data_IF_043956362605
#
_entry.id   IF_043956362605
#
_cell.length_a   1.000
_cell.length_b   1.000
_cell.length_c   1.000
_cell.angle_alpha   90.00
_cell.angle_beta   90.00
_cell.angle_gamma   90.00
#
_symmetry.space_group_name_H-M   'P 1'
#
loop_
_entity.id
_entity.type
_entity.pdbx_description
1 polymer ?
#
# COMPACT_ATOMS: atom_id res chain seq x y z
N UNK A 1 6.67 20.40 7.51
CA UNK A 1 6.47 19.47 7.19
C UNK A 1 5.14 19.24 7.47
N UNK A 2 4.12 18.17 6.90
CA UNK A 2 3.06 17.28 7.03
C UNK A 2 3.71 15.78 7.89
N UNK A 3 3.07 15.48 9.34
CA UNK A 3 3.63 14.03 9.91
C UNK A 3 3.54 13.08 8.68
N UNK A 4 4.85 12.50 8.84
CA UNK A 4 5.14 10.83 7.99
C UNK A 4 4.04 10.13 9.16
N UNK A 5 3.80 9.39 8.01
CA UNK A 5 2.67 7.53 8.39
C UNK A 5 4.01 6.56 8.55
N UNK A 6 3.82 6.17 9.40
CA UNK A 6 4.57 4.27 9.29
C UNK A 6 3.71 4.13 9.76
N UNK A 7 3.19 2.71 8.32
CA UNK A 7 1.86 1.87 8.34
C UNK A 7 2.89 0.70 8.09
N UNK A 8 2.22 -0.42 8.99
CA UNK A 8 2.32 -1.86 8.74
C UNK A 8 1.61 -2.11 7.97
N UNK A 9 1.60 -3.16 6.81
CA UNK A 9 0.83 -3.93 6.14
C UNK A 9 0.43 -5.58 6.39
N UNK A 10 -0.68 -5.98 6.58
CA UNK A 10 -0.80 -6.93 6.57
C UNK A 10 -1.78 -7.72 5.33
N UNK A 11 -0.50 -8.59 4.60
CA UNK A 11 -0.92 -9.51 3.28
C UNK A 11 -1.58 -10.34 3.98
N UNK A 12 -2.38 -10.69 3.25
CA UNK A 12 -3.49 -11.61 3.94
C UNK A 12 -4.18 -13.14 2.57
N UNK A 13 -3.67 -14.40 3.11
CA UNK A 13 -3.61 -15.12 2.19
C UNK A 13 -4.42 -16.36 3.36
N UNK A 14 -5.69 -16.79 2.76
CA UNK A 14 -6.39 -17.86 3.96
C UNK A 14 -6.81 -17.54 4.98
N UNK A 15 -6.89 -16.12 5.28
CA UNK A 15 -7.22 -16.10 6.83
C UNK A 15 -6.15 -15.80 7.74
N UNK A 16 -4.91 -15.88 6.85
CA UNK A 16 -3.70 -15.80 7.93
C UNK A 16 -2.83 -14.58 7.25
N UNK A 17 -1.77 -14.29 8.22
CA UNK A 17 -0.83 -13.08 7.60
C UNK A 17 0.28 -13.60 6.76
N UNK A 18 0.50 -13.91 5.83
CA UNK A 18 1.53 -14.37 5.03
C UNK A 18 2.74 -13.37 4.55
N UNK A 19 4.29 -13.55 4.11
CA UNK A 19 4.52 -12.44 3.67
C UNK A 19 6.02 -13.50 2.98
N UNK A 20 6.50 -13.16 1.88
CA UNK A 20 7.36 -14.02 0.81
C UNK A 20 8.02 -12.76 0.39
N UNK A 21 8.97 -13.57 -0.59
CA UNK A 21 9.73 -12.59 -1.58
C UNK A 21 8.57 -12.23 -3.12
N UNK A 22 8.55 -11.13 -3.46
CA UNK A 22 7.40 -11.16 -4.78
C UNK A 22 6.50 -11.98 -4.96
N UNK A 23 5.84 -11.85 -3.55
CA UNK A 23 4.57 -13.20 -3.58
C UNK A 23 4.78 -14.58 -3.73
N UNK A 24 5.90 -15.06 -3.57
CA UNK A 24 6.01 -16.18 -3.87
C UNK A 24 7.10 -17.04 -2.68
N UNK A 25 6.68 -18.21 -2.23
CA UNK A 25 7.27 -19.06 -1.03
C UNK A 25 7.02 -18.37 0.17
N UNK A 26 5.50 -18.20 0.24
CA UNK A 26 4.50 -17.53 1.56
C UNK A 26 5.01 -17.81 2.61
N UNK A 27 5.24 -17.60 3.90
CA UNK A 27 4.91 -17.43 5.17
C UNK A 27 4.56 -17.35 6.64
N UNK A 28 3.73 -18.23 7.10
CA UNK A 28 2.55 -17.77 7.63
C UNK A 28 3.18 -16.87 9.19
N UNK A 29 2.78 -15.80 9.07
CA UNK A 29 3.37 -14.69 10.04
C UNK A 29 2.66 -14.68 11.24
N UNK A 30 1.48 -14.93 10.98
CA UNK A 30 0.31 -14.58 12.20
C UNK A 30 -0.88 -14.41 11.93
N UNK A 31 -2.11 -14.91 12.99
CA UNK A 31 -3.35 -14.28 12.80
C UNK A 31 -3.69 -12.38 12.80
N UNK A 32 -4.25 -12.38 11.35
CA UNK A 32 -4.85 -10.88 11.28
C UNK A 32 -4.98 -9.78 12.28
N UNK A 33 -5.90 -11.09 13.36
CA UNK A 33 -6.31 -9.88 14.21
C UNK A 33 -5.63 -9.69 15.38
N UNK A 34 -4.36 -10.67 15.78
CA UNK A 34 -3.59 -10.29 16.64
C UNK A 34 -2.68 -9.77 16.26
N UNK A 35 -1.76 -9.50 14.88
CA UNK A 35 -1.47 -8.84 14.17
C UNK A 35 -1.61 -7.19 14.11
N UNK A 36 -2.86 -6.99 13.73
CA UNK A 36 -3.65 -5.66 13.70
C UNK A 36 -3.87 -4.93 15.09
N UNK A 37 -4.40 -5.58 16.46
CA UNK A 37 -4.15 -5.64 17.86
C UNK A 37 -2.44 -5.17 18.40
N UNK A 38 -1.55 -5.57 18.06
CA UNK A 38 -0.42 -5.12 18.07
C UNK A 38 0.04 -4.13 17.42
N UNK A 39 0.13 -3.93 16.77
CA UNK A 39 0.12 -2.46 15.88
C UNK A 39 -0.70 -1.55 16.59
N UNK A 40 -2.18 -1.60 16.26
CA UNK A 40 -2.66 -0.16 17.38
C UNK A 40 -1.81 0.43 18.49
N UNK A 41 -1.35 -1.14 19.71
CA UNK A 41 -0.90 -0.38 20.91
C UNK A 41 0.40 -0.50 20.31
N UNK A 42 1.77 -0.58 19.61
CA UNK A 42 3.10 -0.18 19.41
C UNK A 42 2.25 1.39 18.34
N UNK A 43 1.47 1.72 18.35
CA UNK A 43 1.03 3.60 17.63
C UNK A 43 1.15 3.59 16.40
N UNK A 44 0.94 2.78 15.44
CA UNK A 44 0.88 2.77 13.70
C UNK A 44 0.47 3.83 14.00
N UNK A 45 0.29 4.46 13.11
CA UNK A 45 -0.12 5.51 12.22
C UNK A 45 -1.62 5.43 11.27
N UNK A 46 -1.72 4.08 10.71
CA UNK A 46 -2.47 3.52 9.79
C UNK A 46 -2.23 2.23 9.60
N UNK A 47 -3.28 1.06 9.32
CA UNK A 47 -3.08 0.14 9.00
C UNK A 47 -3.57 -0.32 7.63
N UNK A 48 -2.44 -1.53 6.94
CA UNK A 48 -3.23 -1.69 5.59
C UNK A 48 -3.22 -3.37 5.70
N UNK A 49 -4.57 -3.55 5.45
CA UNK A 49 -4.48 -5.15 4.98
C UNK A 49 -5.08 -5.28 3.33
N UNK A 50 -4.29 -6.57 2.39
CA UNK A 50 -4.57 -6.95 1.23
C UNK A 50 -4.84 -8.44 1.32
N UNK A 51 -5.93 -8.46 0.20
CA UNK A 51 -6.23 -9.74 0.63
C UNK A 51 -5.39 -10.13 -1.05
N UNK A 52 -4.30 -11.21 -0.70
CA UNK A 52 -3.27 -10.44 -2.12
C UNK A 52 -3.76 -12.16 -3.37
N UNK A 53 -4.31 -12.71 -2.87
CA UNK A 53 -4.76 -13.70 -3.21
C UNK A 53 -6.66 -13.20 -4.42
N UNK A 54 -7.29 -12.32 -3.73
CA UNK A 54 -8.75 -11.98 -4.52
C UNK A 54 -8.04 -11.86 -6.00
N UNK A 55 -7.20 -10.64 -6.38
CA UNK A 55 -7.24 -10.40 -7.76
C UNK A 55 -6.83 -11.92 -8.39
N UNK A 56 -5.58 -12.32 -8.00
CA UNK A 56 -5.25 -13.81 -9.02
C UNK A 56 -6.46 -14.65 -8.72
N UNK A 57 -7.02 -14.85 -8.14
CA UNK A 57 -8.18 -15.85 -7.97
C UNK A 57 -9.47 -15.62 -8.21
N UNK A 58 -9.57 -14.06 -8.97
CA UNK A 58 -10.54 -13.04 -9.95
C UNK A 58 -12.21 -13.50 -8.66
N UNK A 59 -12.05 -13.33 -7.25
CA UNK A 59 -12.86 -13.23 -6.66
C UNK A 59 -12.88 -11.55 -5.87
N UNK A 60 -13.37 -11.78 -5.50
CA UNK A 60 -14.29 -10.32 -3.90
C UNK A 60 -13.25 -10.36 -3.05
N UNK A 61 -12.72 -9.26 -1.87
CA UNK A 61 -12.27 -9.46 -1.05
C UNK A 61 -12.94 -10.39 0.17
N UNK A 62 -11.94 -11.29 0.70
CA UNK A 62 -13.34 -12.07 1.91
C UNK A 62 -13.46 -10.84 3.07
N UNK A 63 -14.94 -10.46 3.32
CA UNK A 63 -15.50 -9.67 3.88
C UNK A 63 -15.85 -10.30 5.25
N UNK A 64 -15.51 -11.54 5.28
CA UNK A 64 -15.28 -12.32 6.99
C UNK A 64 -14.08 -12.13 7.45
N UNK A 65 -12.60 -11.68 6.75
CA UNK A 65 -11.20 -11.50 7.89
C UNK A 65 -11.62 -10.10 7.36
N UNK A 66 -12.24 -8.82 6.65
CA UNK A 66 -11.55 -7.81 7.18
C UNK A 66 -12.90 -7.28 8.27
N UNK A 67 -13.96 -7.90 8.42
CA UNK A 67 -14.75 -7.81 9.75
C UNK A 67 -14.64 -8.21 11.02
N UNK A 68 -13.53 -9.31 11.05
CA UNK A 68 -12.66 -9.24 12.15
C UNK A 68 -11.81 -8.09 12.80
N UNK A 69 -11.20 -8.24 12.03
CA UNK A 69 -9.69 -7.42 11.82
C UNK A 69 -10.65 -5.51 12.15
N UNK A 70 -11.41 -5.21 11.67
CA UNK A 70 -12.56 -4.16 11.22
C UNK A 70 -12.71 -4.09 12.99
N UNK A 71 -13.53 -4.90 13.49
CA UNK A 71 -13.76 -4.67 14.93
C UNK A 71 -12.39 -4.17 16.01
N UNK A 72 -11.32 -4.68 15.49
CA UNK A 72 -10.29 -4.39 16.61
C UNK A 72 -9.66 -3.94 16.70
N UNK A 73 -9.11 -2.87 15.02
CA UNK A 73 -8.95 -1.90 14.93
C UNK A 73 -9.39 -0.64 15.79
N UNK A 74 -8.46 -0.06 16.42
CA UNK A 74 -8.62 1.60 16.85
C UNK A 74 -7.79 2.74 15.96
N UNK A 75 -7.46 2.82 14.90
CA UNK A 75 -6.18 3.41 14.02
C UNK A 75 -6.92 3.06 12.55
N UNK A 76 -6.50 5.02 11.82
CA UNK A 76 -7.18 4.46 10.43
C UNK A 76 -6.82 2.99 9.47
N UNK A 77 -7.73 2.86 9.19
CA UNK A 77 -7.81 0.99 8.29
C UNK A 77 -8.31 1.27 7.02
N UNK A 78 -7.02 0.82 5.90
CA UNK A 78 -7.21 0.43 4.82
C UNK A 78 -7.12 -0.86 4.07
N UNK A 79 -8.26 -1.09 3.66
CA UNK A 79 -8.25 -2.73 2.93
C UNK A 79 -8.31 -2.78 1.25
N UNK A 80 -7.53 -3.30 0.69
CA UNK A 80 -7.23 -3.81 -0.64
C UNK A 80 -7.65 -5.42 -1.09
N UNK A 81 -7.29 -4.95 -2.04
CA UNK A 81 -7.61 -6.71 -3.00
C UNK A 81 -8.83 -7.04 -3.11
N UNK A 82 -9.07 -7.51 -4.73
CA UNK A 82 -10.46 -7.65 -5.55
C UNK A 82 -11.57 -6.66 -4.92
N UNK A 83 -11.23 -5.52 -4.91
CA UNK A 83 -12.49 -4.67 -4.96
C UNK A 83 -12.50 -4.28 -6.14
N UNK A 84 -13.87 -4.12 -7.05
CA UNK A 84 -13.76 -3.84 -8.23
C UNK A 84 -15.14 -2.98 -8.50
N UNK A 85 -16.23 -2.54 -7.36
CA UNK A 85 -16.88 -2.03 -7.43
C UNK A 85 -17.20 -0.84 -6.27
N UNK A 86 -18.39 0.02 -6.97
CA UNK A 86 -18.73 1.07 -5.68
C UNK A 86 -19.20 0.38 -4.42
N UNK A 87 -20.11 -0.83 -5.15
CA UNK A 87 -20.88 -1.65 -3.94
C UNK A 87 -19.97 -2.64 -2.97
N UNK A 88 -18.56 -3.01 -3.15
CA UNK A 88 -17.84 -3.98 -2.38
C UNK A 88 -17.29 -2.39 -1.72
N UNK A 89 -16.66 -0.99 -2.12
CA UNK A 89 -16.74 -0.26 -1.18
C UNK A 89 -17.07 0.16 -0.22
N UNK A 90 -18.70 0.30 -0.55
CA UNK A 90 -20.05 0.06 0.34
C UNK A 90 -19.79 -0.69 1.67
N UNK A 91 -19.87 -1.99 1.14
CA UNK A 91 -19.98 -3.11 2.22
C UNK A 91 -18.25 -2.93 2.92
N UNK A 92 -17.46 -2.58 2.51
CA UNK A 92 -15.99 -2.28 3.41
C UNK A 92 -16.46 -0.98 4.24
N UNK A 93 -17.06 0.01 4.00
CA UNK A 93 -17.43 1.25 4.71
C UNK A 93 -18.13 1.16 5.49
N UNK A 94 -19.29 0.50 5.25
CA UNK A 94 -20.46 -0.57 6.16
C UNK A 94 -19.78 -1.15 7.69
N UNK A 95 -18.87 -1.47 7.46
CA UNK A 95 -17.77 -2.01 8.27
C UNK A 95 -17.05 -1.71 9.80
N UNK A 96 -17.01 0.20 8.72
CA UNK A 96 -15.85 0.59 9.80
C UNK A 96 -14.74 0.92 9.02
N UNK A 97 -14.21 0.32 7.92
CA UNK A 97 -13.40 0.82 7.07
C UNK A 97 -13.01 1.69 6.57
N UNK A 98 -11.67 2.50 6.46
CA UNK A 98 -11.66 4.43 6.70
C UNK A 98 -11.28 4.43 5.40
N UNK A 99 -10.51 3.53 4.32
CA UNK A 99 -10.51 3.87 3.07
C UNK A 99 -10.02 1.97 2.29
N UNK A 100 -10.60 2.54 1.23
CA UNK A 100 -10.51 1.37 0.03
C UNK A 100 -9.45 1.73 -0.80
N UNK A 101 -8.45 0.96 -1.01
CA UNK A 101 -7.54 0.49 -2.02
C UNK A 101 -7.71 -0.36 -3.10
N UNK A 102 -7.53 0.66 -4.08
CA UNK A 102 -8.10 -0.44 -5.47
C UNK A 102 -7.43 -0.18 -6.50
N UNK A 103 -6.49 -1.27 -7.77
CA UNK A 103 -5.42 -1.47 -8.42
C UNK A 103 -6.26 -2.06 -9.70
N UNK A 104 -5.99 -3.01 -10.06
CA UNK A 104 -6.18 -3.69 -11.59
C UNK A 104 -7.78 -3.07 -12.45
N UNK A 105 -8.84 -2.76 -10.76
CA UNK A 105 -10.14 -2.51 -11.45
C UNK A 105 -10.41 -1.03 -11.88
N UNK A 106 -9.28 -0.30 -11.32
CA UNK A 106 -9.13 1.18 -12.25
C UNK A 106 -8.50 1.74 -12.89
N UNK A 107 -6.97 0.56 -13.79
CA UNK A 107 -6.45 0.65 -14.43
C UNK A 107 -7.70 0.09 -15.87
N UNK A 108 -8.09 -1.06 -15.70
CA UNK A 108 -9.26 -1.41 -16.44
C UNK A 108 -10.49 -0.08 -16.68
N UNK A 109 -10.66 0.35 -15.82
CA UNK A 109 -11.98 1.35 -15.82
C UNK A 109 -11.49 2.59 -14.75
N UNK A 110 -11.09 3.82 -15.17
CA UNK A 110 -10.57 4.44 -14.42
C UNK A 110 -11.70 6.06 -13.96
N UNK A 111 -13.37 5.42 -14.96
CA UNK A 111 -13.97 6.27 -13.80
C UNK A 111 -14.33 5.80 -12.86
N UNK A 112 -13.84 4.42 -12.35
CA UNK A 112 -14.43 4.36 -11.13
C UNK A 112 -13.66 5.39 -9.97
N UNK A 113 -12.99 5.35 -9.98
CA UNK A 113 -12.22 6.67 -9.51
C UNK A 113 -13.38 7.90 -9.09
N UNK A 114 -13.45 8.19 -10.15
CA UNK A 114 -14.15 9.82 -10.12
C UNK A 114 -15.45 9.28 -9.58
N UNK A 115 -16.18 8.37 -9.63
CA UNK A 115 -17.60 7.57 -9.57
C UNK A 115 -17.25 8.02 -7.66
N UNK A 116 -16.56 6.40 -6.92
CA UNK A 116 -16.13 6.40 -5.84
C UNK A 116 -15.66 7.46 -4.82
N UNK A 117 -14.64 8.41 -5.49
CA UNK A 117 -14.36 9.85 -4.95
C UNK A 117 -15.81 11.24 -4.19
N UNK A 118 -16.59 11.07 -5.55
CA UNK A 118 -17.87 11.36 -5.48
C UNK A 118 -18.32 11.24 -4.61
N UNK A 119 -18.43 10.08 -4.75
CA UNK A 119 -19.53 9.46 -3.57
C UNK A 119 -19.46 8.82 -2.22
N UNK A 120 -18.24 8.80 -1.94
CA UNK A 120 -17.47 8.07 -0.23
C UNK A 120 -16.48 9.52 0.33
N UNK A 121 -15.98 10.81 -0.95
CA UNK A 121 -15.22 11.63 -0.54
C UNK A 121 -13.50 10.90 -1.32
N UNK A 122 -12.96 11.80 -1.48
CA UNK A 122 -11.70 11.41 -1.80
C UNK A 122 -10.37 10.98 -1.05
N UNK A 123 -10.88 11.27 0.21
CA UNK A 123 -9.87 11.02 1.34
C UNK A 123 -9.85 9.95 1.51
N UNK A 124 -11.06 8.72 1.20
CA UNK A 124 -11.54 7.67 1.38
C UNK A 124 -10.77 7.01 0.15
N UNK A 125 -10.65 7.11 -0.92
CA UNK A 125 -10.23 6.37 -2.07
C UNK A 125 -8.39 6.72 -2.53
N UNK A 126 -7.82 5.12 -2.39
CA UNK A 126 -6.54 5.02 -2.34
C UNK A 126 -6.24 4.27 -3.72
N UNK A 127 -5.35 4.58 -4.16
CA UNK A 127 -5.11 3.86 -5.61
C UNK A 127 -3.99 3.46 -5.34
N UNK A 128 -3.82 2.05 -5.30
CA UNK A 128 -2.69 1.03 -5.54
C UNK A 128 -2.08 0.86 -6.66
N UNK A 129 -0.98 1.16 -6.88
CA UNK A 129 -0.19 1.39 -7.95
C UNK A 129 0.88 0.37 -7.83
N UNK A 130 1.09 -0.73 -8.51
CA UNK A 130 2.35 -1.66 -8.59
C UNK A 130 3.50 -1.13 -9.82
N UNK A 131 4.32 -0.99 -9.65
CA UNK A 131 5.37 -0.45 -10.69
C UNK A 131 6.77 -1.67 -10.71
N UNK A 132 7.17 -1.55 -11.70
CA UNK A 132 8.39 -2.53 -11.70
C UNK A 132 9.44 -1.41 -13.33
N UNK A 133 10.57 -1.91 -13.45
CA UNK A 133 11.30 -1.23 -14.59
C UNK A 133 12.01 -2.12 -15.50
N UNK A 134 11.54 -1.24 -16.58
CA UNK A 134 12.02 -2.28 -17.64
C UNK A 134 13.29 -1.84 -18.73
N UNK A 135 13.69 -3.05 -18.95
CA UNK A 135 15.19 -2.78 -19.73
C UNK A 135 14.89 -1.52 -20.85
N UNK A 136 15.81 -1.04 -21.21
CA UNK A 136 15.88 0.05 -22.56
C UNK A 136 15.95 -1.25 -23.45
N UNK A 137 15.12 0.00 -24.39
CA UNK A 137 15.40 -0.57 -25.75
C UNK A 137 14.33 -2.07 -25.73
N UNK A 138 12.90 -2.04 -24.77
CA UNK A 138 11.82 -3.23 -24.75
C UNK A 138 10.83 -2.77 -25.40
N UNK A 139 10.59 -1.30 -25.82
CA UNK A 139 9.34 -0.79 -26.24
C UNK A 139 8.68 -0.62 -25.09
N UNK A 140 8.74 -0.50 -23.67
CA UNK A 140 7.77 -0.37 -22.87
C UNK A 140 8.14 0.60 -22.20
N UNK A 141 7.30 1.80 -21.31
CA UNK A 141 7.49 2.53 -20.20
C UNK A 141 8.76 2.21 -19.48
N UNK A 142 10.08 2.92 -19.13
CA UNK A 142 11.00 2.12 -18.03
C UNK A 142 10.55 2.14 -16.89
N UNK A 143 9.54 3.06 -15.99
CA UNK A 143 8.95 2.60 -15.14
C UNK A 143 7.15 2.38 -15.48
N UNK A 144 7.29 1.23 -15.41
CA UNK A 144 5.17 0.84 -15.79
C UNK A 144 4.37 0.21 -14.46
N UNK A 145 3.88 0.53 -14.81
CA UNK A 145 2.58 0.10 -14.06
C UNK A 145 1.91 -1.41 -14.59
N UNK A 146 2.05 -2.17 -13.71
CA UNK A 146 1.84 -3.81 -13.66
C UNK A 146 0.46 -4.15 -12.82
N UNK A 147 -0.43 -4.94 -13.10
CA UNK A 147 -1.26 -5.54 -12.43
C UNK A 147 -1.38 -7.25 -12.15
N UNK A 148 -2.07 -7.82 -11.68
CA UNK A 148 -2.62 -8.75 -10.93
C UNK A 148 -1.25 -9.67 -10.46
N UNK A 149 -0.84 -8.40 -9.45
CA UNK A 149 0.15 -8.84 -8.46
C UNK A 149 1.83 -8.56 -8.93
N UNK A 150 1.75 -7.90 -10.30
CA UNK A 150 2.92 -7.66 -10.72
C UNK A 150 2.86 -8.78 -11.72
N UNK A 151 1.68 -9.45 -12.38
CA UNK A 151 2.02 -10.23 -13.42
C UNK A 151 1.68 -10.28 -14.88
N UNK A 152 1.04 -8.85 -14.81
CA UNK A 152 0.45 -8.61 -15.65
C UNK A 152 1.14 -7.09 -16.49
N UNK A 153 1.62 -6.94 -17.47
CA UNK A 153 2.01 -5.63 -18.31
C UNK A 153 1.28 -4.79 -18.67
N UNK A 154 1.18 -3.59 -18.43
CA UNK A 154 -0.01 -2.68 -18.88
C UNK A 154 0.37 -1.55 -20.03
N UNK A 155 1.68 -1.49 -20.25
CA UNK A 155 2.32 -0.66 -21.05
C UNK A 155 1.74 1.09 -20.29
N UNK A 156 1.42 0.99 -19.45
CA UNK A 156 0.96 2.51 -18.98
C UNK A 156 2.38 3.05 -18.33
N UNK A 157 2.66 4.03 -18.25
CA UNK A 157 4.10 4.84 -17.71
C UNK A 157 3.38 4.88 -16.45
N UNK A 158 4.24 4.73 -15.64
CA UNK A 158 3.57 5.12 -13.80
C UNK A 158 3.50 6.74 -13.78
N UNK A 159 4.04 7.69 -14.01
CA UNK A 159 4.20 8.95 -13.45
C UNK A 159 3.06 9.28 -14.00
N UNK A 160 2.74 9.20 -15.77
CA UNK A 160 1.57 9.27 -16.84
C UNK A 160 0.23 9.33 -15.66
N UNK A 161 0.22 7.47 -15.16
CA UNK A 161 -1.18 6.84 -14.27
C UNK A 161 -0.99 7.66 -13.16
N UNK A 162 -0.51 7.95 -12.71
CA UNK A 162 -0.31 8.77 -11.32
C UNK A 162 -1.00 10.15 -11.47
N UNK A 163 -0.77 11.04 -12.43
CA UNK A 163 -1.32 12.35 -12.66
C UNK A 163 -2.72 11.83 -12.97
N UNK A 164 -3.10 10.80 -13.73
CA UNK A 164 -4.33 10.32 -14.08
C UNK A 164 -5.72 10.26 -12.80
N UNK A 165 -4.92 9.20 -12.12
CA UNK A 165 -5.56 9.13 -11.17
C UNK A 165 -5.88 10.24 -9.59
N UNK A 166 -4.57 11.18 -9.43
CA UNK A 166 -5.07 12.18 -9.06
C UNK A 166 -5.85 13.04 -9.66
N UNK A 167 -5.80 13.55 -10.86
CA UNK A 167 -7.33 13.99 -11.96
C UNK A 167 -8.43 13.32 -11.94
N UNK A 168 -8.36 12.33 -11.83
CA UNK A 168 -9.73 11.22 -11.07
C UNK A 168 -10.35 11.60 -9.98
N UNK A 169 -9.51 12.34 -9.12
CA UNK A 169 -9.92 12.88 -7.87
C UNK A 169 -9.75 11.45 -6.22
N UNK A 170 -8.33 10.64 -6.62
CA UNK A 170 -8.06 9.56 -5.66
C UNK A 170 -7.19 10.51 -4.47
N UNK A 171 -7.48 10.31 -2.97
CA UNK A 171 -6.96 10.76 -2.40
C UNK A 171 -5.43 10.50 -1.45
N UNK A 172 -4.92 9.22 -2.59
CA UNK A 172 -3.84 8.45 -1.76
C UNK A 172 -3.27 7.89 -2.56
N UNK A 173 -1.64 7.73 -3.10
CA UNK A 173 -1.75 6.55 -3.82
C UNK A 173 -0.33 5.73 -3.40
N UNK A 174 -1.09 4.39 -2.90
CA UNK A 174 -0.04 3.43 -2.63
C UNK A 174 1.14 2.78 -3.29
N UNK A 175 1.99 3.24 -3.35
CA UNK A 175 3.46 2.95 -4.31
C UNK A 175 3.72 1.88 -4.64
N UNK A 176 4.10 0.61 -4.65
CA UNK A 176 4.56 -0.69 -4.62
C UNK A 176 5.93 -0.64 -5.84
N UNK A 177 6.61 -1.07 -5.63
CA UNK A 177 8.08 -1.75 -6.56
C UNK A 177 7.82 -3.11 -6.45
N UNK A 178 7.34 -3.12 -7.31
CA UNK A 178 7.70 -5.12 -7.63
C UNK A 178 8.62 -5.64 -7.40
N UNK A 179 9.58 -4.72 -7.80
CA UNK A 179 11.14 -5.32 -8.25
C UNK A 179 11.94 -5.32 -6.84
N UNK A 180 11.39 -4.53 -5.95
CA UNK A 180 12.19 -4.13 -4.99
C UNK A 180 11.19 -5.01 -3.47
N UNK A 181 9.34 -5.22 -3.74
CA UNK A 181 9.12 -6.51 -2.99
C UNK A 181 9.60 -7.44 -2.19
N UNK A 182 9.52 -7.70 -0.76
CA UNK A 182 10.36 -8.64 -0.09
C UNK A 182 11.58 -9.17 -0.15
N UNK A 183 12.36 -8.40 -0.90
CA UNK A 183 14.03 -8.26 -1.33
C UNK A 183 14.60 -7.91 0.28
N UNK A 184 14.32 -6.97 0.44
CA UNK A 184 14.60 -5.70 2.06
C UNK A 184 15.98 -5.23 1.60
N UNK A 185 16.35 -5.21 0.25
CA UNK A 185 17.05 -4.54 -0.15
C UNK A 185 17.04 -2.25 -0.21
N UNK A 186 16.03 -2.01 0.08
CA UNK A 186 15.25 -0.43 0.37
C UNK A 186 14.06 -0.63 -0.69
N UNK A 187 13.41 0.67 -0.52
CA UNK A 187 12.66 1.20 -1.30
C UNK A 187 12.97 1.21 -2.68
N UNK A 188 12.49 1.39 -4.16
CA UNK A 188 12.41 2.00 -5.31
C UNK A 188 12.37 3.49 -5.03
N UNK A 189 13.90 4.04 -4.66
CA UNK A 189 14.00 5.62 -4.72
C UNK A 189 13.70 6.55 -5.56
N UNK A 190 14.22 5.74 -7.08
CA UNK A 190 13.34 6.26 -8.39
C UNK A 190 12.72 6.57 -8.60
N UNK A 191 11.79 5.68 -8.48
CA UNK A 191 10.39 5.22 -9.02
C UNK A 191 8.99 6.34 -7.80
N UNK A 192 10.05 6.11 -6.35
CA UNK A 192 8.76 6.75 -5.37
C UNK A 192 9.32 8.17 -5.61
N UNK A 193 10.34 8.68 -5.70
CA UNK A 193 10.53 10.10 -5.61
C UNK A 193 9.68 10.61 -7.45
N UNK A 194 9.87 9.62 -8.09
CA UNK A 194 9.43 10.40 -9.96
C UNK A 194 7.37 10.25 -9.78
N UNK A 195 7.22 9.41 -8.97
CA UNK A 195 5.52 9.98 -8.85
C UNK A 195 5.52 10.60 -7.63
N UNK A 196 6.18 10.82 -6.38
CA UNK A 196 5.88 11.80 -5.39
C UNK A 196 5.98 12.99 -5.95
N UNK A 197 7.13 13.98 -7.05
CA UNK A 197 7.19 15.14 -7.35
C UNK A 197 5.90 14.98 -8.44
N UNK A 198 4.94 14.23 -8.96
CA UNK A 198 4.50 14.10 -10.43
C UNK A 198 3.06 14.98 -9.98
N UNK A 199 3.14 14.37 -8.67
CA UNK A 199 1.36 14.62 -7.83
C UNK A 199 1.13 15.42 -6.36
N UNK A 200 -0.08 16.02 -6.16
CA UNK A 200 0.20 16.69 -5.03
C UNK A 200 -0.34 16.15 -3.93
N UNK A 201 -0.99 14.88 -4.34
CA UNK A 201 -1.10 13.62 -3.06
C UNK A 201 -0.59 13.11 -2.36
N UNK A 202 -0.76 12.32 -1.31
CA UNK A 202 -0.35 11.77 -0.53
C UNK A 202 0.18 10.18 -1.40
N UNK A 203 1.64 10.21 -1.43
CA UNK A 203 2.34 9.18 -1.71
C UNK A 203 2.91 8.17 -0.93
N UNK A 204 2.71 6.83 -0.24
CA UNK A 204 3.02 6.02 0.17
C UNK A 204 4.09 4.82 -0.18
N UNK A 205 5.38 4.93 0.37
CA UNK A 205 6.57 4.39 -0.38
C UNK A 205 5.80 2.82 0.04
N UNK A 206 5.93 1.99 -0.52
CA UNK A 206 5.87 0.26 -0.39
C UNK A 206 6.94 -0.45 -1.54
N UNK A 207 7.21 -1.80 -0.80
CA UNK A 207 8.31 -2.96 -1.54
C UNK A 207 9.13 -2.86 -0.85
N UNK A 208 10.06 -3.37 -0.52
CA UNK A 208 11.48 -3.63 -0.14
C UNK A 208 12.24 -3.00 1.30
N UNK A 209 11.37 -2.95 2.42
CA UNK A 209 11.94 -1.80 3.52
C UNK A 209 12.45 -2.97 4.08
N UNK A 210 13.82 -2.83 4.79
CA UNK A 210 14.44 -4.03 5.66
C UNK A 210 14.79 -3.20 6.98
N UNK A 211 15.63 -2.21 6.70
CA UNK A 211 15.99 -1.76 7.85
C UNK A 211 15.14 -0.13 8.14
N UNK A 212 15.79 0.42 9.14
CA UNK A 212 15.49 1.55 9.78
C UNK A 212 15.78 2.85 8.75
N UNK A 213 17.22 2.64 8.10
CA UNK A 213 17.73 3.79 7.30
C UNK A 213 16.58 3.49 5.75
N UNK A 214 16.19 2.37 5.28
CA UNK A 214 15.17 2.19 4.36
C UNK A 214 14.01 3.03 4.53
N UNK A 215 13.93 3.04 5.42
CA UNK A 215 12.35 4.22 6.10
C UNK A 215 12.58 5.54 6.07
N UNK A 216 13.81 5.96 6.48
CA UNK A 216 14.15 7.22 6.26
C UNK A 216 14.54 7.57 4.69
N UNK A 217 15.19 6.53 3.78
CA UNK A 217 15.29 7.23 2.67
C UNK A 217 14.39 7.30 1.61
N UNK A 218 12.84 6.50 2.17
CA UNK A 218 12.02 6.48 1.33
C UNK A 218 11.45 7.85 1.57
N UNK A 219 11.66 8.40 2.42
CA UNK A 219 10.93 10.12 3.17
C UNK A 219 11.86 10.82 2.71
N UNK A 220 13.19 10.89 2.72
CA UNK A 220 14.05 11.83 2.23
C UNK A 220 14.20 11.98 0.70
N UNK A 221 14.63 10.68 0.58
CA UNK A 221 15.15 10.48 -0.88
C UNK A 221 13.93 10.57 -1.87
N UNK A 222 13.02 9.63 -1.80
CA UNK A 222 11.88 9.13 -2.43
C UNK A 222 11.02 10.26 -2.42
N UNK A 223 10.89 11.18 -0.92
CA UNK A 223 9.75 12.13 -1.11
C UNK A 223 8.35 11.70 -0.13
N UNK A 224 8.25 10.26 -0.33
CA UNK A 224 7.30 9.54 0.60
C UNK A 224 6.43 10.73 1.42
N UNK A 225 5.09 10.56 1.55
CA UNK A 225 4.41 11.00 2.40
C UNK A 225 4.46 10.13 4.14
N UNK A 226 4.14 8.78 3.26
CA UNK A 226 4.55 7.86 4.42
C UNK A 226 5.11 6.56 4.20
N UNK A 227 5.47 5.46 4.46
CA UNK A 227 6.57 4.54 4.28
C UNK A 227 5.63 3.34 4.90
N UNK A 228 5.56 2.22 4.34
CA UNK A 228 4.78 1.06 4.22
C UNK A 228 5.80 -0.02 4.26
N UNK A 229 5.74 -0.81 5.83
CA UNK A 229 6.23 -2.19 5.42
C UNK A 229 5.81 -3.09 6.07
N UNK A 230 6.33 -4.42 5.65
CA UNK A 230 5.50 -5.61 6.31
C UNK A 230 6.48 -6.69 6.92
N UNK A 231 7.31 -7.15 6.58
CA UNK A 231 8.24 -8.74 7.29
C UNK A 231 9.09 -7.99 8.20
N UNK A 232 9.78 -6.52 8.09
CA UNK A 232 10.36 -6.45 9.31
C UNK A 232 9.32 -6.03 10.91
N UNK A 233 8.37 -5.81 10.44
CA UNK A 233 7.49 -5.62 11.17
C UNK A 233 6.85 -7.34 11.63
N UNK A 234 5.98 -7.50 10.92
CA UNK A 234 5.59 -8.84 11.27
C UNK A 234 6.81 -10.47 11.86
N UNK A 235 8.08 -10.17 11.75
CA UNK A 235 8.78 -11.16 12.26
C UNK A 235 9.73 -10.41 13.66
N UNK A 236 9.20 -9.12 13.91
CA UNK A 236 9.52 -8.18 15.24
C UNK A 236 11.21 -7.73 14.83
N UNK A 237 12.07 -7.62 13.82
CA UNK A 237 13.14 -7.24 13.16
C UNK A 237 13.30 -5.96 13.63
N UNK A 238 12.05 -5.31 13.30
CA UNK A 238 11.58 -4.05 14.13
C UNK A 238 10.49 -3.56 14.61
N UNK A 239 10.54 -2.52 15.59
CA UNK A 239 8.71 -2.55 16.14
C UNK A 239 8.56 -0.80 15.36
N UNK A 240 7.52 -0.69 15.57
CA UNK A 240 6.98 0.60 15.24
C UNK A 240 7.33 1.61 15.32
N UNK A 241 7.43 1.71 17.36
CA UNK A 241 7.81 2.70 18.38
C UNK A 241 9.55 3.11 17.88
N UNK A 242 10.31 2.08 17.32
CA UNK A 242 12.05 2.15 16.94
C UNK A 242 12.00 2.80 15.43
N UNK A 243 10.71 2.32 14.69
CA UNK A 243 11.12 3.07 13.52
C UNK A 243 10.86 4.94 13.51
N UNK A 244 9.58 4.98 14.49
CA UNK A 244 8.88 6.36 14.44
C UNK A 244 10.25 7.35 15.34
N UNK A 245 11.23 6.47 16.68
CA UNK A 245 12.05 6.98 16.79
C UNK A 245 13.11 7.71 15.96
N UNK A 246 13.49 6.51 15.39
CA UNK A 246 14.68 6.71 14.10
C UNK A 246 14.36 7.34 13.23
N UNK A 247 13.09 7.83 13.12
CA UNK A 247 12.51 8.90 12.32
C UNK A 247 12.91 10.51 12.70
N UNK A 248 12.27 10.43 14.07
CA UNK A 248 12.23 11.47 14.61
C UNK A 248 13.53 12.03 15.21
N UNK A 249 14.56 11.74 15.46
CA UNK A 249 15.94 12.09 15.82
C UNK A 249 16.38 12.15 14.49
N UNK A 250 16.20 12.11 13.47
CA UNK A 250 17.19 12.43 12.11
C UNK A 250 15.87 13.56 11.65
N UNK A 251 15.03 14.41 12.69
CA UNK A 251 14.50 15.90 12.40
C UNK A 251 13.06 15.01 11.31
N UNK A 252 12.45 13.76 10.72
CA UNK A 252 11.48 13.47 10.02
C UNK A 252 10.44 14.04 11.36
N UNK A 253 9.38 14.80 11.07
CA UNK A 253 8.18 14.64 11.95
C UNK A 253 7.16 13.57 11.80
N UNK A 254 6.99 13.07 13.16
CA UNK A 254 6.44 11.28 13.41
C UNK A 254 5.15 11.45 14.39
N UNK A 255 4.16 11.40 14.37
CA UNK A 255 3.45 11.20 15.96
C UNK A 255 4.11 9.99 16.64
N UNK A 256 4.75 10.34 17.76
CA UNK A 256 5.32 9.33 18.79
C UNK A 256 4.39 9.14 19.65
#
# INVERSE_FOLDING_TARGET
MKQIKVIPCLDVKEGRVVKGVNFVNLRDARDPVEAAEAYCRQGADELVFLDIMATVENRRTRMEWVKKVAQMVTIPFAVGGGIGSIADMEELFAMGVGKASINTAVVKNPALISEAAAKFGKERIVVAIDGRKNAEGSGLPRLEVVVKSGEESTGKDIVTWAREVESSGAGEILLTSKDADGTKAGYDLEMTRAVAEAVSIPVTASGGAGTLEHLYQGVVEGKASAVLAASIFHFGEITIPEAKKYLSERGIPVRL
#
